data_IF_480248378069
#
_entry.id   IF_480248378069
#
_cell.length_a   1.000
_cell.length_b   1.000
_cell.length_c   1.000
_cell.angle_alpha   90.00
_cell.angle_beta   90.00
_cell.angle_gamma   90.00
#
_symmetry.space_group_name_H-M   'P 1'
#
loop_
_entity.id
_entity.type
_entity.pdbx_description
1 polymer ?
#
# COMPACT_ATOMS: atom_id res chain seq x y z
N UNK A 1 2.76 5.76 -3.71
CA UNK A 1 4.71 5.22 -2.74
C UNK A 1 6.01 5.98 -3.58
N UNK A 2 6.06 5.90 -2.30
CA UNK A 2 8.01 6.78 -3.16
C UNK A 2 8.98 5.48 -3.43
N UNK A 3 9.58 5.21 -4.44
CA UNK A 3 10.35 4.95 -4.96
C UNK A 3 11.79 5.64 -5.27
N UNK A 4 12.57 4.64 -5.13
CA UNK A 4 14.31 4.64 -5.20
C UNK A 4 14.95 3.96 -6.03
N UNK A 5 15.75 4.09 -6.87
CA UNK A 5 16.59 3.40 -7.51
C UNK A 5 17.81 2.56 -6.90
N UNK A 6 17.84 1.51 -7.34
CA UNK A 6 18.99 0.54 -6.61
C UNK A 6 20.13 0.95 -7.13
N UNK A 7 20.25 1.82 -8.43
CA UNK A 7 21.28 1.39 -8.88
C UNK A 7 22.23 3.29 -8.82
N UNK A 8 21.43 3.93 -8.86
CA UNK A 8 22.17 5.07 -8.32
C UNK A 8 21.39 6.41 -7.13
N UNK A 9 20.55 5.13 -6.54
CA UNK A 9 20.31 5.63 -4.97
C UNK A 9 19.24 7.00 -5.32
N UNK A 10 18.71 7.36 -6.26
CA UNK A 10 17.96 8.46 -6.27
C UNK A 10 16.16 7.80 -6.16
N UNK A 11 16.07 9.32 -5.02
CA UNK A 11 14.40 8.87 -4.85
C UNK A 11 13.64 9.95 -6.22
N UNK A 12 12.81 9.68 -6.33
CA UNK A 12 11.66 10.38 -6.96
C UNK A 12 10.90 10.78 -6.59
N UNK A 13 10.87 12.20 -7.41
CA UNK A 13 9.98 13.14 -6.38
C UNK A 13 8.79 13.10 -6.32
N UNK A 14 7.96 12.25 -6.92
CA UNK A 14 6.63 12.44 -7.33
C UNK A 14 6.13 10.91 -6.84
N UNK A 15 4.92 10.72 -6.16
CA UNK A 15 4.67 9.58 -5.54
C UNK A 15 3.80 8.41 -7.07
N UNK A 16 4.37 7.31 -6.96
CA UNK A 16 4.08 6.24 -8.01
C UNK A 16 3.15 5.48 -7.56
N UNK A 17 2.19 4.94 -7.99
CA UNK A 17 0.83 4.24 -8.27
C UNK A 17 1.29 2.59 -8.45
N UNK A 18 0.79 1.59 -7.97
CA UNK A 18 0.92 0.48 -8.31
C UNK A 18 -0.48 -0.38 -8.15
N UNK A 19 -1.08 -0.99 -9.21
CA UNK A 19 -2.66 -1.41 -8.96
C UNK A 19 -2.02 -3.27 -9.57
N UNK A 20 -2.74 -4.26 -8.10
CA UNK A 20 -2.65 -5.38 -8.61
C UNK A 20 -3.02 -6.06 -9.88
N UNK A 21 -4.06 -5.62 -10.40
CA UNK A 21 -5.21 -6.14 -11.69
C UNK A 21 -4.33 -5.28 -13.31
N UNK A 22 -3.43 -4.60 -13.18
CA UNK A 22 -2.69 -4.15 -14.24
C UNK A 22 -1.32 -4.56 -14.30
N UNK A 23 -0.81 -4.83 -15.16
CA UNK A 23 0.15 -5.11 -15.74
C UNK A 23 1.11 -4.77 -17.13
N UNK A 24 2.62 -3.99 -16.85
CA UNK A 24 3.15 -3.96 -18.27
C UNK A 24 4.26 -4.80 -18.67
N UNK A 25 4.42 -4.45 -19.82
CA UNK A 25 5.36 -5.29 -20.29
C UNK A 25 6.60 -5.26 -19.97
N UNK A 26 7.92 -5.73 -19.95
CA UNK A 26 9.78 -5.45 -19.73
C UNK A 26 10.37 -5.13 -20.90
N UNK A 27 10.74 -4.21 -20.81
CA UNK A 27 12.02 -4.04 -22.17
C UNK A 27 12.89 -5.53 -21.93
N UNK A 28 13.14 -5.87 -23.18
CA UNK A 28 13.91 -7.62 -23.41
C UNK A 28 13.41 -8.39 -22.87
N UNK A 29 12.39 -8.38 -22.36
CA UNK A 29 11.53 -10.12 -22.19
C UNK A 29 10.73 -9.88 -22.26
N UNK A 30 9.71 -11.64 -22.38
CA UNK A 30 8.46 -11.81 -22.36
C UNK A 30 7.71 -11.61 -21.30
N UNK A 31 8.29 -11.09 -20.33
CA UNK A 31 7.56 -10.99 -18.88
C UNK A 31 6.76 -9.89 -18.58
N UNK A 32 5.74 -9.40 -17.67
CA UNK A 32 5.13 -8.10 -17.61
C UNK A 32 5.47 -8.13 -15.51
N UNK A 33 4.88 -6.15 -15.53
CA UNK A 33 4.98 -6.42 -13.95
C UNK A 33 4.19 -5.35 -14.10
N UNK A 34 3.63 -5.26 -12.51
CA UNK A 34 2.35 -4.20 -11.82
C UNK A 34 3.39 -2.82 -11.92
N UNK A 35 4.55 -2.87 -11.90
CA UNK A 35 5.07 -1.53 -12.10
C UNK A 35 6.09 -1.41 -12.81
N UNK A 36 6.50 -0.55 -13.87
CA UNK A 36 7.64 -0.76 -15.05
C UNK A 36 8.38 0.68 -14.64
N UNK A 37 9.46 1.17 -14.29
CA UNK A 37 9.47 2.63 -14.17
C UNK A 37 11.25 2.70 -14.56
N UNK A 38 11.46 3.67 -15.68
CA UNK A 38 12.94 3.83 -16.12
C UNK A 38 13.36 5.39 -15.01
N UNK A 39 14.62 5.36 -14.40
CA UNK A 39 15.14 6.52 -13.66
C UNK A 39 15.60 7.47 -14.87
N UNK A 40 14.99 8.31 -14.06
CA UNK A 40 15.30 9.71 -14.59
C UNK A 40 16.70 10.01 -14.87
N UNK A 41 17.14 9.24 -13.88
CA UNK A 41 19.08 10.16 -13.42
C UNK A 41 20.04 9.00 -14.10
N UNK A 42 19.98 7.86 -14.14
CA UNK A 42 20.57 6.56 -14.64
C UNK A 42 19.96 5.80 -15.58
N UNK A 43 18.88 5.85 -16.23
CA UNK A 43 17.93 5.62 -17.35
C UNK A 43 18.14 4.43 -17.06
N UNK A 44 18.82 3.08 -16.22
CA UNK A 44 18.09 2.06 -15.75
C UNK A 44 16.48 1.84 -15.52
N UNK A 45 16.13 0.66 -16.29
CA UNK A 45 14.68 0.47 -15.87
C UNK A 45 14.39 -0.44 -14.51
N UNK A 46 13.71 -0.31 -13.76
CA UNK A 46 13.16 -0.92 -12.63
C UNK A 46 11.86 -1.54 -12.80
N UNK A 47 11.75 -2.67 -12.22
CA UNK A 47 9.91 -3.07 -12.22
C UNK A 47 10.00 -4.00 -10.99
N UNK A 48 8.20 -3.78 -10.07
CA UNK A 48 7.89 -4.47 -9.43
C UNK A 48 6.41 -5.20 -9.45
N UNK A 49 6.44 -6.15 -8.61
CA UNK A 49 5.35 -7.23 -8.95
C UNK A 49 4.91 -7.34 -7.60
N UNK A 50 3.53 -7.68 -7.10
CA UNK A 50 3.18 -8.02 -5.93
C UNK A 50 3.40 -9.87 -6.23
N UNK A 51 3.59 -10.23 -4.90
CA UNK A 51 3.89 -11.34 -4.92
C UNK A 51 2.43 -12.77 -4.21
N UNK A 52 1.70 -11.61 -3.56
CA UNK A 52 0.33 -12.18 -3.00
C UNK A 52 -0.94 -11.74 -3.97
N UNK A 53 -0.77 -12.03 -5.05
CA UNK A 53 -1.77 -11.80 -6.44
C UNK A 53 -3.57 -13.27 -5.96
N UNK A 54 -3.04 -14.48 -5.21
CA UNK A 54 -3.09 -16.00 -5.23
C UNK A 54 -4.34 -16.04 -3.79
N UNK A 55 -4.08 -14.74 -2.94
CA UNK A 55 -4.58 -14.69 -1.48
C UNK A 55 -5.89 -14.70 -2.22
N UNK A 56 -7.10 -15.92 -0.98
CA UNK A 56 -8.23 -16.22 -0.51
C UNK A 56 -8.73 -14.85 -0.33
N UNK A 57 -8.33 -14.16 0.53
CA UNK A 57 -8.63 -12.88 1.16
C UNK A 57 -7.48 -12.06 1.32
N UNK A 58 -7.80 -10.74 1.00
CA UNK A 58 -6.49 -10.00 1.87
C UNK A 58 -6.27 -9.67 3.06
N UNK A 59 -5.16 -9.14 3.67
CA UNK A 59 -4.73 -8.88 5.01
C UNK A 59 -5.58 -7.77 5.35
N UNK A 60 -6.07 -7.55 6.26
CA UNK A 60 -6.94 -6.62 7.04
C UNK A 60 -6.53 -6.03 8.13
N UNK A 61 -6.01 -4.78 8.44
CA UNK A 61 -5.40 -4.30 9.69
C UNK A 61 -7.24 -4.43 10.82
N UNK A 62 -6.65 -4.46 11.96
CA UNK A 62 -8.31 -5.00 12.73
C UNK A 62 -7.78 -4.54 13.98
N UNK A 63 -8.80 -3.66 15.08
CA UNK A 63 -9.31 -3.16 16.00
C UNK A 63 -7.95 -4.48 17.45
N UNK A 64 -7.79 -5.31 16.80
CA UNK A 64 -6.73 -6.06 17.51
C UNK A 64 -5.38 -5.68 17.30
N UNK A 65 -4.92 -5.60 16.37
CA UNK A 65 -4.07 -5.01 15.70
C UNK A 65 -3.50 -3.87 16.26
N UNK A 66 -4.76 -2.94 16.24
CA UNK A 66 -4.08 -1.64 16.87
C UNK A 66 -4.48 -1.31 18.30
N UNK A 67 -5.65 -1.95 19.35
CA UNK A 67 -4.30 -2.43 20.79
C UNK A 67 -3.40 -2.94 21.12
N UNK A 68 -2.68 -4.10 20.23
CA UNK A 68 -1.18 -4.56 20.40
C UNK A 68 -0.78 -3.86 20.13
N UNK A 69 -0.42 -2.25 19.43
CA UNK A 69 0.11 -1.57 18.64
C UNK A 69 1.25 -2.76 17.74
N UNK A 70 0.02 -3.55 16.92
CA UNK A 70 1.50 -4.93 16.25
C UNK A 70 0.69 -4.15 14.63
N UNK A 71 1.84 -4.40 14.21
CA UNK A 71 1.72 -3.64 12.06
C UNK A 71 1.16 -5.20 11.82
N UNK A 72 0.29 -5.02 10.18
CA UNK A 72 0.22 -6.12 10.02
C UNK A 72 0.56 -5.81 8.00
N UNK A 73 1.01 -6.93 7.92
CA UNK A 73 1.95 -6.95 6.28
C UNK A 73 0.23 -6.89 5.11
N UNK A 74 0.32 -5.60 4.87
CA UNK A 74 -1.18 -5.45 4.03
C UNK A 74 -0.69 -6.12 2.08
N UNK A 75 1.04 -6.40 1.97
CA UNK A 75 0.90 -6.57 0.44
C UNK A 75 2.57 -6.81 0.73
N UNK A 76 3.01 -8.13 -0.01
CA UNK A 76 4.09 -8.01 -0.78
C UNK A 76 4.80 -7.72 -1.86
N UNK A 77 5.25 -7.20 -2.14
CA UNK A 77 6.45 -6.72 -3.70
C UNK A 77 7.47 -7.48 -4.12
N UNK A 78 7.49 -8.10 -5.11
CA UNK A 78 8.60 -8.18 -5.88
C UNK A 78 9.84 -7.06 -6.10
N UNK A 79 10.73 -6.16 -6.12
CA UNK A 79 11.42 -5.04 -6.21
C UNK A 79 12.36 -5.88 -7.48
N UNK A 80 12.55 -5.50 -8.78
CA UNK A 80 13.71 -5.38 -9.59
C UNK A 80 14.58 -4.01 -9.97
N UNK A 81 15.48 -3.97 -9.32
CA UNK A 81 16.13 -2.54 -9.83
C UNK A 81 15.99 -0.96 -9.09
N UNK A 82 14.75 -1.39 -8.13
CA UNK A 82 14.76 -0.05 -7.26
C UNK A 82 13.70 -1.18 -5.79
N UNK A 83 13.90 0.01 -4.65
CA UNK A 83 13.13 -0.26 -4.09
C UNK A 83 12.10 0.98 -3.42
N UNK A 84 10.87 0.84 -2.54
CA UNK A 84 10.08 1.92 -1.87
C UNK A 84 10.65 2.09 -0.83
N UNK A 85 10.28 3.40 -0.69
CA UNK A 85 11.03 4.30 0.78
C UNK A 85 9.63 4.55 1.72
N UNK A 86 8.55 4.64 0.55
CA UNK A 86 7.51 5.76 1.58
C UNK A 86 6.00 4.78 1.35
N UNK A 87 5.38 4.52 1.79
CA UNK A 87 4.12 4.30 1.24
C UNK A 87 2.91 5.52 1.72
N UNK A 88 2.14 5.99 0.69
CA UNK A 88 1.27 6.87 0.88
C UNK A 88 -0.36 6.44 1.16
N UNK A 89 -0.79 6.55 1.71
CA UNK A 89 -2.30 5.87 2.28
C UNK A 89 -3.35 6.33 1.46
N UNK A 90 -3.33 7.56 0.09
CA UNK A 90 -4.17 8.03 -0.10
C UNK A 90 -4.53 7.20 -1.13
N UNK A 91 -5.89 7.01 -1.47
CA UNK A 91 -7.14 6.55 -2.21
C UNK A 91 -8.28 5.81 -0.80
N UNK A 92 -9.02 5.41 -1.65
CA UNK A 92 -10.36 5.17 -1.05
C UNK A 92 -10.18 3.50 -0.41
N UNK A 93 -10.43 3.50 0.73
CA UNK A 93 -10.33 2.84 1.80
C UNK A 93 -11.64 2.53 1.94
N UNK A 94 -11.70 0.73 2.65
CA UNK A 94 -13.10 0.48 3.39
C UNK A 94 -12.92 -0.39 4.59
N UNK A 95 -13.98 -0.09 5.97
CA UNK A 95 -13.94 -0.65 6.91
C UNK A 95 -14.59 -1.58 7.00
N UNK A 96 -15.00 -2.01 8.54
CA UNK A 96 -16.26 -2.44 9.14
C UNK A 96 -16.33 -2.20 10.47
N UNK A 97 -17.46 -1.48 11.13
CA UNK A 97 -17.28 -1.19 13.16
C UNK A 97 -16.69 -2.32 13.60
N UNK A 98 -16.09 -2.27 14.46
CA UNK A 98 -15.36 -3.48 15.06
C UNK A 98 -16.43 -4.51 15.95
N UNK A 99 -17.36 -4.11 16.70
CA UNK A 99 -18.61 -4.25 16.99
C UNK A 99 -19.76 -4.76 16.50
N UNK A 100 -20.18 -3.60 15.77
CA UNK A 100 -21.48 -3.49 15.18
C UNK A 100 -21.34 -4.53 13.57
N UNK A 101 -20.16 -4.15 13.28
CA UNK A 101 -20.18 -4.34 12.11
C UNK A 101 -20.64 -4.10 10.68
N UNK A 102 -20.91 -2.59 11.14
CA UNK A 102 -21.36 -1.29 9.93
C UNK A 102 -20.08 -1.33 9.10
N UNK A 103 -20.23 -1.08 7.43
CA UNK A 103 -19.68 -0.82 6.87
C UNK A 103 -19.63 0.47 6.20
N UNK A 104 -18.41 0.61 6.57
CA UNK A 104 -17.85 1.96 6.19
C UNK A 104 -16.93 2.06 4.56
N UNK A 105 -17.24 2.79 3.43
CA UNK A 105 -16.77 2.60 2.52
C UNK A 105 -16.32 4.11 2.14
N UNK A 106 -15.50 4.06 0.81
CA UNK A 106 -15.09 5.49 0.70
C UNK A 106 -14.09 6.38 1.52
N UNK A 107 -13.70 5.68 2.32
CA UNK A 107 -12.95 6.51 3.34
C UNK A 107 -11.99 6.96 2.94
N UNK A 108 -11.51 7.92 3.12
CA UNK A 108 -10.46 9.01 2.60
C UNK A 108 -9.25 9.42 4.00
N UNK A 109 -7.87 9.65 4.18
CA UNK A 109 -7.37 9.75 5.34
C UNK A 109 -7.02 11.17 4.75
N UNK A 110 -7.79 12.11 4.76
CA UNK A 110 -8.06 13.62 5.20
C UNK A 110 -6.85 14.11 6.12
N UNK A 111 -5.65 14.81 6.26
CA UNK A 111 -4.07 15.01 7.24
C UNK A 111 -4.30 13.69 7.87
N UNK A 112 -4.22 12.56 7.07
CA UNK A 112 -3.42 11.37 8.09
C UNK A 112 -5.19 10.67 9.25
N UNK A 113 -6.23 10.57 9.07
CA UNK A 113 -7.03 10.55 10.11
C UNK A 113 -8.60 10.56 9.57
N UNK A 114 -9.48 9.57 9.92
CA UNK A 114 -10.54 9.60 9.71
C UNK A 114 -11.48 9.06 11.15
N UNK A 115 -12.62 10.34 11.06
CA UNK A 115 -13.80 10.07 11.87
C UNK A 115 -14.96 10.03 11.15
N UNK A 116 -16.29 9.05 11.93
CA UNK A 116 -17.10 9.13 11.43
C UNK A 116 -17.99 8.57 12.70
N UNK A 117 -19.54 8.21 12.96
CA UNK A 117 -20.43 7.76 13.66
C UNK A 117 -21.31 6.50 13.42
N UNK A 118 -20.62 5.51 14.48
CA UNK A 118 -21.95 4.18 13.80
C UNK A 118 -22.85 4.28 14.38
N UNK A 119 -24.38 4.23 13.65
CA UNK A 119 -25.72 4.50 14.21
C UNK A 119 -26.11 3.11 14.72
N UNK A 120 -25.16 2.03 14.37
CA UNK A 120 -26.06 0.66 14.69
C UNK A 120 -25.18 0.23 16.71
N UNK A 121 -24.02 0.92 16.68
CA UNK A 121 -23.58 0.71 18.07
C UNK A 121 -23.70 2.13 18.83
N UNK A 122 -24.41 3.39 18.15
CA UNK A 122 -24.38 4.11 19.13
C UNK A 122 -23.16 5.07 19.58
N UNK A 123 -22.27 5.02 18.44
CA UNK A 123 -20.59 5.28 19.24
C UNK A 123 -19.74 5.84 18.50
N UNK A 124 -19.25 6.80 18.48
CA UNK A 124 -18.08 7.72 17.69
C UNK A 124 -17.05 6.05 17.21
N UNK A 125 -16.57 6.43 15.37
CA UNK A 125 -15.59 5.56 15.26
C UNK A 125 -14.57 6.33 14.91
N UNK A 126 -13.39 5.92 15.07
CA UNK A 126 -12.62 6.54 14.40
C UNK A 126 -10.99 5.83 13.84
N UNK A 127 -10.33 6.46 12.60
CA UNK A 127 -9.09 5.87 12.38
C UNK A 127 -7.80 6.95 12.48
N UNK A 128 -6.79 6.89 13.20
CA UNK A 128 -5.77 7.95 13.85
C UNK A 128 -4.64 7.50 14.25
N UNK A 129 -4.11 8.42 14.08
CA UNK A 129 -2.27 8.35 14.27
C UNK A 129 -1.69 7.13 13.45
N UNK A 130 -2.47 6.83 11.95
CA UNK A 130 -1.60 6.14 11.34
C UNK A 130 0.02 5.86 11.03
N UNK A 131 0.31 4.47 11.28
CA UNK A 131 1.96 4.36 10.68
C UNK A 131 1.98 3.44 9.51
N UNK A 132 2.88 3.34 8.34
CA UNK A 132 3.20 2.71 7.78
C UNK A 132 4.50 2.49 7.90
N UNK A 133 4.81 1.02 7.05
CA UNK A 133 6.25 1.08 7.46
C UNK A 133 6.46 0.32 6.27
N UNK A 134 8.12 0.10 6.07
CA UNK A 134 8.09 -0.45 3.96
C UNK A 134 9.09 -1.74 4.94
N UNK A 135 9.08 -2.96 4.84
CA UNK A 135 10.20 -3.71 5.38
C UNK A 135 10.84 -4.77 4.18
N UNK A 136 11.93 -5.09 4.35
CA UNK A 136 12.48 -6.11 3.53
C UNK A 136 11.65 -7.31 3.84
N UNK A 137 10.94 -8.10 3.31
CA UNK A 137 9.91 -9.31 3.37
C UNK A 137 11.47 -10.84 3.58
N UNK A 138 11.06 -11.42 4.22
CA UNK A 138 12.10 -12.18 4.61
C UNK A 138 12.15 -13.72 3.85
#
# INVERSE_FOLDING_TARGET
MVVKCSSCHEIHKKCVEMCRSIEYPLSGSRGSANFVWKCQFCQREASASFTDLNLKTFPVYTKTHSEEQKPESLCTVECRGCEFVEYDLRGEWNCKGAESGTKFKKIEFDDGEWHDYDEKSGLPVSVTNIRTEIVRAK
#
